data_IF_532772355257
#
_entry.id   IF_532772355257
#
_cell.length_a   1.000
_cell.length_b   1.000
_cell.length_c   1.000
_cell.angle_alpha   90.00
_cell.angle_beta   90.00
_cell.angle_gamma   90.00
#
_symmetry.space_group_name_H-M   'P 1'
#
loop_
_entity.id
_entity.type
_entity.pdbx_description
1 polymer ?
#
# COMPACT_ATOMS: atom_id res chain seq x y z
N UNK A 1 -4.15 -18.09 -0.12
CA UNK A 1 -3.88 -17.71 -1.06
C UNK A 1 -2.27 -17.56 -1.03
N UNK A 2 -1.41 -16.91 -2.33
CA UNK A 2 -0.38 -17.41 -2.62
C UNK A 2 0.51 -15.85 -1.98
N UNK A 3 1.38 -15.85 -1.04
CA UNK A 3 1.75 -14.67 -0.77
C UNK A 3 3.12 -14.49 -1.57
N UNK A 4 3.02 -12.88 -2.14
CA UNK A 4 3.90 -12.60 -2.84
C UNK A 4 4.62 -11.77 -2.22
N UNK A 5 5.75 -10.89 -2.98
CA UNK A 5 6.32 -9.79 -2.33
C UNK A 5 6.05 -8.44 -3.07
N UNK A 6 6.15 -7.79 -2.35
CA UNK A 6 5.88 -6.17 -2.97
C UNK A 6 6.72 -5.99 -4.26
N UNK A 7 7.63 -6.35 -4.79
CA UNK A 7 8.37 -6.28 -6.11
C UNK A 7 7.55 -6.48 -7.11
N UNK A 8 6.72 -8.18 -6.49
CA UNK A 8 6.24 -9.10 -7.60
C UNK A 8 5.31 -8.57 -8.03
N UNK A 9 4.71 -7.68 -7.15
CA UNK A 9 3.16 -6.73 -6.94
C UNK A 9 3.07 -5.95 -8.26
N UNK A 10 4.16 -5.10 -7.93
CA UNK A 10 4.65 -4.05 -8.66
C UNK A 10 5.30 -4.26 -10.11
N UNK A 11 5.76 -5.84 -10.29
CA UNK A 11 6.15 -5.80 -12.04
C UNK A 11 5.00 -6.46 -12.51
N UNK A 12 3.80 -6.25 -11.91
CA UNK A 12 2.62 -7.03 -12.52
C UNK A 12 1.42 -5.52 -13.09
N UNK A 13 1.35 -5.54 -14.16
CA UNK A 13 0.53 -4.55 -14.94
C UNK A 13 -0.83 -4.35 -14.45
N UNK A 14 -1.27 -5.76 -13.40
CA UNK A 14 -2.52 -5.76 -13.10
C UNK A 14 -2.80 -4.87 -11.83
N UNK A 15 -1.40 -4.86 -11.19
CA UNK A 15 -1.93 -4.00 -9.84
C UNK A 15 -1.50 -2.72 -10.05
N UNK A 16 -0.57 -2.27 -10.90
CA UNK A 16 0.16 -1.06 -11.51
C UNK A 16 -0.94 0.44 -11.38
N UNK A 17 -0.43 0.97 -10.89
CA UNK A 17 -1.51 2.56 -10.98
C UNK A 17 -2.61 2.24 -10.30
N UNK A 18 -2.86 1.51 -9.16
CA UNK A 18 -4.21 1.04 -8.45
C UNK A 18 -3.87 0.72 -6.52
N UNK A 19 -4.74 0.51 -6.23
CA UNK A 19 -4.77 -0.13 -4.39
C UNK A 19 -4.89 -0.95 -4.39
N UNK A 20 -3.84 -1.80 -3.65
CA UNK A 20 -3.97 -3.09 -3.61
C UNK A 20 -3.76 -3.24 -1.74
N UNK A 21 -4.91 -4.30 -1.73
CA UNK A 21 -4.90 -4.80 -0.16
C UNK A 21 -3.93 -6.05 0.36
N UNK A 22 -3.13 -5.81 1.49
CA UNK A 22 -2.54 -6.97 1.22
C UNK A 22 -3.14 -7.58 3.09
N UNK A 23 -3.13 -9.18 3.01
CA UNK A 23 -3.37 -9.59 4.06
C UNK A 23 -2.27 -10.17 4.67
N UNK A 24 -2.24 -9.87 5.76
CA UNK A 24 -0.97 -10.54 6.64
C UNK A 24 0.53 -9.87 6.34
N UNK A 25 0.73 -8.71 5.96
CA UNK A 25 1.68 -8.29 5.07
C UNK A 25 2.66 -8.27 6.80
N UNK A 26 4.15 -8.08 6.08
CA UNK A 26 5.20 -7.98 7.05
C UNK A 26 5.56 -6.67 5.91
N UNK A 27 6.25 -6.08 6.78
CA UNK A 27 7.26 -5.18 6.68
C UNK A 27 8.41 -4.86 7.04
N UNK A 28 9.30 -4.18 6.60
CA UNK A 28 10.71 -3.80 6.65
C UNK A 28 10.93 -3.11 7.92
N UNK A 29 11.68 -3.33 8.87
CA UNK A 29 11.83 -2.64 9.90
C UNK A 29 12.72 -1.30 9.79
N UNK A 30 13.54 -1.35 9.13
CA UNK A 30 14.43 -0.01 8.71
C UNK A 30 13.32 1.01 7.79
N UNK A 31 12.83 0.94 6.62
CA UNK A 31 12.15 1.60 5.84
C UNK A 31 10.96 1.60 6.17
N UNK A 32 9.62 0.45 7.04
CA UNK A 32 8.39 0.59 7.39
C UNK A 32 7.60 -0.17 6.16
N UNK A 33 7.85 0.06 5.19
CA UNK A 33 7.28 -0.77 3.48
C UNK A 33 6.96 -2.09 4.06
N UNK A 34 5.65 -2.36 3.45
CA UNK A 34 5.41 -3.57 3.25
C UNK A 34 6.03 -4.66 2.30
N UNK A 35 6.69 -5.25 2.42
CA UNK A 35 7.70 -6.08 1.54
C UNK A 35 7.25 -7.49 1.00
N UNK A 36 6.44 -8.14 1.99
CA UNK A 36 5.68 -9.39 1.60
C UNK A 36 4.17 -9.44 1.66
N UNK A 37 3.31 -9.78 1.05
CA UNK A 37 1.80 -10.23 1.88
C UNK A 37 1.26 -10.50 0.97
N UNK A 38 -0.18 -11.25 1.16
CA UNK A 38 -1.37 -11.61 0.45
C UNK A 38 -2.11 -10.86 -0.21
N UNK A 39 -2.43 -10.73 -1.42
CA UNK A 39 -2.83 -10.12 -2.06
C UNK A 39 -4.58 -10.44 -2.18
N UNK A 40 -5.18 -9.75 -1.40
CA UNK A 40 -6.78 -10.08 -0.97
C UNK A 40 -7.60 -8.96 -1.83
N UNK A 41 -7.07 -7.70 -2.78
CA UNK A 41 -8.15 -7.22 -3.11
C UNK A 41 -7.88 -6.38 -3.71
N UNK A 42 -7.96 -5.66 -5.27
CA UNK A 42 -7.10 -4.34 -5.92
C UNK A 42 -8.65 -3.89 -6.37
N UNK A 43 -8.37 -2.51 -5.83
CA UNK A 43 -9.19 -1.74 -6.95
C UNK A 43 -8.52 -0.23 -7.33
N UNK A 44 -8.72 0.62 -8.33
CA UNK A 44 -8.16 1.93 -8.89
C UNK A 44 -9.07 2.69 -7.51
N UNK A 45 -10.10 2.20 -6.72
CA UNK A 45 -10.75 3.27 -5.89
C UNK A 45 -10.34 2.95 -4.57
N UNK A 46 -9.73 3.84 -3.74
CA UNK A 46 -9.40 3.08 -2.32
C UNK A 46 -10.97 3.40 -1.29
N UNK A 47 -11.95 4.03 -1.61
CA UNK A 47 -13.21 4.14 -0.96
C UNK A 47 -13.52 3.01 -1.30
N UNK A 48 -13.94 2.30 -2.06
CA UNK A 48 -14.67 1.06 -3.00
C UNK A 48 -13.74 -0.35 -2.24
N UNK A 49 -12.63 -0.30 -2.65
CA UNK A 49 -11.53 -1.07 -1.86
C UNK A 49 -11.94 -1.37 -0.33
N UNK A 50 -11.75 0.04 0.28
CA UNK A 50 -12.30 0.09 1.94
C UNK A 50 -13.45 0.01 2.34
N UNK A 51 -14.64 0.09 1.14
CA UNK A 51 -15.96 -0.64 1.76
C UNK A 51 -15.78 -2.50 1.49
N UNK A 52 -15.29 -2.90 0.16
CA UNK A 52 -15.07 -4.11 0.12
C UNK A 52 -14.22 -4.89 1.01
N UNK A 53 -13.00 -4.96 1.52
CA UNK A 53 -12.64 -5.12 3.02
C UNK A 53 -13.43 -4.83 4.18
N UNK A 54 -13.73 -4.27 3.92
CA UNK A 54 -15.16 -4.06 5.28
C UNK A 54 -15.87 -5.22 5.20
N UNK A 55 -16.19 -5.50 4.56
CA UNK A 55 -16.83 -6.49 4.30
C UNK A 55 -17.37 -7.58 4.52
N UNK A 56 -15.40 -7.89 3.89
CA UNK A 56 -14.32 -9.08 3.84
C UNK A 56 -14.52 -9.50 5.48
N UNK A 57 -14.10 -10.63 5.81
CA UNK A 57 -13.70 -11.26 6.85
C UNK A 57 -12.06 -11.09 7.03
N UNK A 58 -11.42 -10.33 6.25
CA UNK A 58 -10.31 -10.08 6.55
C UNK A 58 -10.32 -8.45 7.62
N UNK A 59 -9.65 -8.66 8.93
CA UNK A 59 -9.49 -7.87 9.94
C UNK A 59 -8.10 -6.70 10.36
N UNK A 60 -7.10 -7.38 9.40
CA UNK A 60 -5.84 -6.79 9.30
C UNK A 60 -5.05 -6.50 7.71
N UNK A 61 -5.75 -6.02 7.08
CA UNK A 61 -4.94 -5.67 5.65
C UNK A 61 -4.28 -4.54 5.83
N UNK A 62 -3.23 -4.38 4.89
CA UNK A 62 -2.45 -3.06 4.78
C UNK A 62 -3.14 -3.11 3.45
N UNK A 63 -3.40 -1.51 3.18
CA UNK A 63 -3.90 -0.75 1.70
C UNK A 63 -2.84 0.09 1.40
N UNK A 64 -2.08 -0.20 0.35
CA UNK A 64 -1.17 0.35 -0.34
C UNK A 64 -1.53 0.84 -1.73
N UNK A 65 -0.90 1.47 -2.29
CA UNK A 65 -1.09 2.21 -3.54
C UNK A 65 0.21 1.99 -4.43
N UNK A 66 0.03 1.36 -5.75
CA UNK A 66 1.43 0.44 -6.31
C UNK A 66 1.03 1.84 -7.54
N UNK A 67 2.11 2.60 -7.25
CA UNK A 67 2.60 3.56 -7.62
C UNK A 67 3.59 3.29 -9.36
N UNK A 68 3.21 3.57 -10.44
CA UNK A 68 4.03 3.21 -12.03
C UNK A 68 5.50 2.96 -11.18
N UNK A 69 5.86 3.86 -10.57
CA UNK A 69 7.35 3.57 -10.32
C UNK A 69 7.87 2.26 -9.86
N UNK A 70 6.95 1.41 -9.17
CA UNK A 70 6.64 0.46 -7.68
C UNK A 70 6.96 1.25 -6.67
N UNK A 71 6.77 2.59 -6.63
CA UNK A 71 6.64 3.37 -5.39
C UNK A 71 5.66 3.37 -4.31
N UNK A 72 5.98 2.48 -2.91
CA UNK A 72 4.94 2.20 -1.83
C UNK A 72 4.39 3.41 -1.47
N UNK A 73 3.35 4.04 -1.38
CA UNK A 73 2.67 4.80 -0.99
C UNK A 73 1.36 4.26 0.29
N UNK A 74 1.22 4.77 1.39
CA UNK A 74 0.48 4.41 2.46
C UNK A 74 -0.61 5.33 2.21
N UNK A 75 -1.92 5.11 2.16
CA UNK A 75 -3.17 6.08 2.82
C UNK A 75 -2.68 6.76 3.59
N UNK A 76 -2.40 8.13 3.32
CA UNK A 76 -2.07 9.43 4.30
C UNK A 76 -0.35 9.56 4.91
N UNK A 77 0.32 8.68 3.62
CA UNK A 77 1.82 10.03 3.55
C UNK A 77 1.53 11.06 2.39
N UNK A 78 0.82 11.83 3.05
CA UNK A 78 0.83 13.44 2.60
C UNK A 78 2.44 13.30 3.27
N UNK A 79 3.38 13.73 2.55
CA UNK A 79 4.68 14.02 2.53
C UNK A 79 4.61 15.28 4.06
N UNK A 80 4.38 15.03 4.95
CA UNK A 80 4.58 15.94 6.09
C UNK A 80 5.83 16.77 5.78
N UNK A 81 5.85 17.89 4.74
CA UNK A 81 6.72 18.95 4.47
C UNK A 81 6.09 19.64 5.46
N UNK A 82 6.79 19.63 6.84
CA UNK A 82 6.21 19.83 7.89
C UNK A 82 7.04 21.63 7.77
N UNK A 83 5.45 22.73 7.48
CA UNK A 83 5.85 23.84 6.82
C UNK A 83 6.75 24.57 7.73
N UNK A 84 6.93 24.25 8.89
CA UNK A 84 8.14 25.03 9.80
C UNK A 84 9.51 24.65 9.49
N UNK A 85 10.22 23.72 8.71
CA UNK A 85 11.34 23.59 8.53
C UNK A 85 12.35 24.56 7.85
N UNK A 86 10.89 25.40 7.01
CA UNK A 86 11.75 26.27 6.41
C UNK A 86 12.37 27.74 6.67
N UNK A 87 12.34 27.85 8.15
CA UNK A 87 12.69 29.18 8.83
C UNK A 87 13.67 29.47 9.67
N UNK A 88 14.91 29.39 9.35
CA UNK A 88 16.29 29.26 9.66
C UNK A 88 17.48 29.45 8.56
N UNK A 89 17.64 30.89 8.19
CA UNK A 89 18.97 31.40 7.52
C UNK A 89 18.94 32.74 7.91
#
# INVERSE_FOLDING_TARGET
MERMSWDDICHRDEFRGRWVALDEARYDEDSGRATEGSVVDVDDDLVELCTRIRESEHKNCAILFCGEDGAQEPPGATSDEDPFQHTAH
#
